data_IF_222552831327
#
_entry.id   IF_222552831327
#
_cell.length_a   1.000
_cell.length_b   1.000
_cell.length_c   1.000
_cell.angle_alpha   90.00
_cell.angle_beta   90.00
_cell.angle_gamma   90.00
#
_symmetry.space_group_name_H-M   'P 1'
#
loop_
_entity.id
_entity.type
_entity.pdbx_description
1 polymer ?
#
# COMPACT_ATOMS: atom_id res chain seq x y z
N UNK A 1 8.99 2.63 4.49
CA UNK A 1 10.18 2.84 3.20
C UNK A 1 9.60 3.83 2.11
N UNK A 2 10.55 4.75 1.21
CA UNK A 2 10.12 5.11 0.16
C UNK A 2 9.96 4.45 -0.72
N UNK A 3 8.90 4.93 -1.89
CA UNK A 3 8.51 4.18 -3.13
C UNK A 3 9.81 4.36 -3.79
N UNK A 4 10.37 5.17 -3.74
CA UNK A 4 11.52 6.14 -5.32
C UNK A 4 12.03 4.20 -5.62
N UNK A 5 13.00 3.66 -4.63
CA UNK A 5 13.68 2.62 -5.27
C UNK A 5 12.73 1.84 -6.39
N UNK A 6 11.47 1.52 -5.60
CA UNK A 6 10.59 0.55 -6.48
C UNK A 6 10.41 1.36 -8.44
N UNK A 7 9.93 2.71 -7.96
CA UNK A 7 9.99 3.42 -9.71
C UNK A 7 10.81 2.93 -10.74
N UNK A 8 12.18 3.17 -9.84
CA UNK A 8 13.43 2.73 -11.17
C UNK A 8 13.60 0.78 -11.54
N UNK A 9 12.51 0.29 -10.80
CA UNK A 9 12.64 -1.23 -11.54
C UNK A 9 11.45 -1.53 -12.44
N UNK A 10 10.17 -0.33 -12.27
CA UNK A 10 9.11 -0.42 -12.52
C UNK A 10 9.33 -0.06 -14.43
N UNK A 11 10.52 0.95 -15.01
CA UNK A 11 10.43 1.10 -16.29
C UNK A 11 10.85 -0.25 -16.87
N UNK A 12 11.93 -0.77 -16.34
CA UNK A 12 12.44 -2.18 -16.81
C UNK A 12 11.08 -3.28 -16.54
N UNK A 13 10.52 -3.31 -15.96
CA UNK A 13 9.29 -4.47 -15.63
C UNK A 13 8.34 -4.28 -16.20
N UNK A 14 7.66 -3.20 -16.71
CA UNK A 14 6.63 -2.56 -17.24
C UNK A 14 6.86 -2.21 -18.27
N UNK A 15 7.59 -2.84 -19.42
CA UNK A 15 7.91 -1.89 -20.64
C UNK A 15 6.42 -1.53 -21.24
N UNK A 16 5.44 -2.17 -21.61
CA UNK A 16 3.87 -1.88 -21.84
C UNK A 16 3.14 -0.84 -21.59
N UNK A 17 3.51 -0.81 -19.98
CA UNK A 17 2.26 0.62 -19.40
C UNK A 17 2.96 1.98 -19.65
N UNK A 18 1.95 2.95 -20.09
CA UNK A 18 2.83 4.11 -20.02
C UNK A 18 2.52 5.18 -18.84
N UNK A 19 3.30 6.07 -18.79
CA UNK A 19 3.47 6.69 -17.51
C UNK A 19 1.97 7.10 -16.54
N UNK A 20 1.10 7.12 -17.36
CA UNK A 20 -0.46 7.29 -17.34
C UNK A 20 -0.82 6.38 -16.02
N UNK A 21 -0.92 5.13 -16.46
CA UNK A 21 -0.85 3.36 -15.80
C UNK A 21 0.41 3.31 -14.97
N UNK A 22 1.92 4.12 -15.00
CA UNK A 22 2.13 3.60 -13.75
C UNK A 22 1.79 4.59 -13.01
N UNK A 23 1.84 6.18 -12.70
CA UNK A 23 1.35 6.98 -12.55
C UNK A 23 0.20 6.48 -11.38
N UNK A 24 -1.00 6.50 -11.91
CA UNK A 24 -2.23 5.84 -11.19
C UNK A 24 -1.83 4.41 -10.33
N UNK A 25 -0.88 3.37 -10.64
CA UNK A 25 -0.44 2.32 -9.76
C UNK A 25 0.14 3.57 -8.80
N UNK A 26 1.25 4.01 -8.91
CA UNK A 26 1.85 4.50 -7.80
C UNK A 26 0.99 5.25 -6.83
N UNK A 27 -0.03 6.31 -7.46
CA UNK A 27 -1.27 6.64 -6.46
C UNK A 27 -1.81 6.10 -6.03
N UNK A 28 -2.26 4.33 -6.11
CA UNK A 28 -2.98 3.60 -5.61
C UNK A 28 -2.30 2.89 -4.24
N UNK A 29 -0.16 2.80 -4.49
CA UNK A 29 0.12 2.42 -3.13
C UNK A 29 0.08 3.82 -2.05
N UNK A 30 0.39 5.08 -2.54
CA UNK A 30 -0.11 6.21 -1.50
C UNK A 30 -0.70 6.03 -1.07
N UNK A 31 -2.31 5.90 -1.69
CA UNK A 31 -3.62 6.10 -0.78
C UNK A 31 -3.57 4.72 0.56
N UNK A 32 -3.21 3.33 0.20
CA UNK A 32 -2.82 2.46 0.99
C UNK A 32 -2.01 3.06 1.93
N UNK A 33 -0.92 3.84 1.81
CA UNK A 33 0.54 4.24 2.55
C UNK A 33 -0.13 5.00 3.23
N UNK A 34 -0.83 6.10 3.13
CA UNK A 34 -1.36 7.29 3.39
C UNK A 34 -2.73 6.98 4.59
N UNK A 35 -3.47 5.63 4.31
CA UNK A 35 -4.72 5.51 5.09
C UNK A 35 -4.55 5.54 6.54
N UNK A 36 -5.51 6.01 6.93
CA UNK A 36 -5.29 6.12 8.39
C UNK A 36 -6.11 5.15 9.91
N UNK A 37 -7.24 4.96 8.83
CA UNK A 37 -7.61 3.34 9.47
C UNK A 37 -7.42 1.98 8.79
N UNK A 38 -7.67 0.89 9.49
CA UNK A 38 -7.65 -0.74 9.07
C UNK A 38 -8.38 -0.77 7.85
N UNK A 39 -9.51 0.03 7.50
CA UNK A 39 -10.90 0.01 6.67
C UNK A 39 -10.31 0.70 5.56
N UNK A 40 -9.80 1.76 5.82
CA UNK A 40 -8.90 2.36 4.51
C UNK A 40 -8.21 1.68 3.65
N UNK A 41 -7.19 0.96 4.72
CA UNK A 41 -6.39 0.20 4.22
C UNK A 41 -6.91 -1.18 2.94
N UNK A 42 -8.13 -1.78 3.82
CA UNK A 42 -8.41 -2.61 3.08
C UNK A 42 -8.92 -2.04 2.08
N UNK A 43 -10.16 -1.16 1.71
CA UNK A 43 -10.72 -0.66 1.18
C UNK A 43 -10.12 -0.31 -0.47
N UNK A 44 -8.45 0.23 0.55
CA UNK A 44 -7.46 1.16 -0.95
C UNK A 44 -6.98 0.05 -1.79
N UNK A 45 -6.72 -1.23 -0.69
CA UNK A 45 -6.44 -2.22 -1.04
C UNK A 45 -6.89 -3.45 -2.16
N UNK A 46 -8.12 -3.07 -1.76
CA UNK A 46 -8.87 -4.51 -3.11
C UNK A 46 -9.13 -2.95 -4.14
N UNK A 47 -9.33 -1.89 -4.14
CA UNK A 47 -9.37 -1.21 -5.43
C UNK A 47 -7.94 -1.70 -6.10
N UNK A 48 -6.59 -1.76 -5.65
CA UNK A 48 -5.48 -1.79 -6.09
C UNK A 48 -5.56 -3.64 -6.56
N UNK A 49 -5.53 -4.01 -5.88
CA UNK A 49 -5.79 -5.61 -6.55
C UNK A 49 -6.59 -5.89 -7.83
N UNK A 50 -7.85 -4.80 -7.76
CA UNK A 50 -8.74 -5.14 -8.61
C UNK A 50 -7.83 -4.37 -10.23
N UNK A 51 -7.33 -2.97 -9.83
CA UNK A 51 -5.76 -2.72 -10.81
C UNK A 51 -5.24 -3.66 -11.55
N UNK A 52 -4.43 -4.52 -10.32
CA UNK A 52 -3.71 -5.08 -11.12
C UNK A 52 -4.23 -6.69 -11.57
N UNK A 53 -5.52 -6.90 -11.70
CA UNK A 53 -6.17 -7.70 -12.22
C UNK A 53 -6.81 -7.35 -13.13
N UNK A 54 -6.92 -6.07 -13.78
CA UNK A 54 -7.44 -5.49 -14.82
C UNK A 54 -6.33 -5.62 -15.87
N UNK A 55 -4.87 -5.42 -15.55
CA UNK A 55 -3.96 -4.94 -16.36
C UNK A 55 -3.39 -6.66 -16.51
N UNK A 56 -3.43 -7.57 -15.96
CA UNK A 56 -3.58 -8.89 -16.41
C UNK A 56 -4.61 -9.59 -17.81
N UNK A 57 -5.59 -9.36 -17.18
CA UNK A 57 -6.48 -9.46 -18.38
C UNK A 57 -6.44 -8.61 -19.67
N UNK A 58 -5.68 -7.53 -19.50
CA UNK A 58 -5.44 -7.01 -21.04
C UNK A 58 -4.06 -7.22 -21.47
N UNK A 59 -3.41 -8.72 -20.81
CA UNK A 59 -1.99 -8.50 -21.28
C UNK A 59 -0.97 -7.58 -21.08
N UNK A 60 -1.60 -6.54 -20.31
CA UNK A 60 -0.20 -5.46 -20.52
C UNK A 60 0.83 -5.35 -19.25
N UNK A 61 0.65 -6.71 -18.27
CA UNK A 61 1.29 -7.34 -17.09
C UNK A 61 1.26 -8.85 -17.50
N UNK A 62 2.68 -8.83 -17.63
CA UNK A 62 3.18 -10.97 -17.70
C UNK A 62 2.74 -11.31 -16.06
N UNK A 63 2.64 -12.59 -15.87
CA UNK A 63 2.46 -13.27 -14.62
C UNK A 63 3.97 -12.75 -14.00
N UNK A 64 4.99 -12.65 -13.97
CA UNK A 64 6.11 -12.28 -13.25
C UNK A 64 5.82 -10.94 -13.00
N UNK A 65 5.66 -9.84 -13.61
CA UNK A 65 5.47 -8.66 -13.88
C UNK A 65 3.85 -8.34 -12.54
N UNK A 66 2.91 -8.93 -12.68
CA UNK A 66 2.13 -9.42 -11.73
C UNK A 66 2.00 -9.95 -10.46
N UNK A 67 3.21 -10.52 -10.48
CA UNK A 67 3.57 -11.60 -9.13
C UNK A 67 4.31 -9.98 -8.20
N UNK A 68 5.12 -9.39 -8.73
CA UNK A 68 6.20 -8.07 -8.48
C UNK A 68 4.72 -6.82 -7.94
N UNK A 69 4.15 -6.71 -8.79
CA UNK A 69 2.78 -5.89 -8.24
C UNK A 69 2.24 -6.49 -6.85
N UNK A 70 1.73 -7.65 -6.99
CA UNK A 70 0.76 -8.11 -5.65
C UNK A 70 1.48 -8.76 -4.51
N UNK A 71 3.03 -8.50 -4.66
CA UNK A 71 4.05 -8.42 -3.40
C UNK A 71 4.41 -7.32 -3.12
N UNK A 72 4.38 -6.17 -3.99
CA UNK A 72 4.02 -4.61 -3.83
C UNK A 72 3.19 -4.10 -2.62
N UNK A 73 2.04 -4.83 -3.45
CA UNK A 73 0.69 -4.46 -2.06
C UNK A 73 0.54 -5.31 -1.04
N UNK A 74 1.12 -6.38 -1.06
CA UNK A 74 1.17 -6.87 0.61
C UNK A 74 2.21 -6.53 1.32
N UNK A 75 3.44 -5.67 0.85
CA UNK A 75 4.30 -5.02 1.48
C UNK A 75 3.92 -3.72 2.15
N UNK A 76 2.93 -3.53 0.91
CA UNK A 76 2.68 -1.60 0.98
C UNK A 76 1.23 -1.74 2.30
N UNK A 77 0.75 -2.67 2.23
CA UNK A 77 -0.61 -3.06 3.57
C UNK A 77 -0.08 -3.22 4.48
N UNK A 78 1.03 -4.56 4.87
CA UNK A 78 1.48 -4.69 6.02
C UNK A 78 1.80 -3.43 6.68
N UNK A 79 2.95 -2.84 5.99
CA UNK A 79 3.41 -1.35 6.32
C UNK A 79 2.43 -0.31 7.22
N UNK A 80 1.21 -0.69 6.32
CA UNK A 80 0.45 0.70 6.36
C UNK A 80 -0.38 0.43 8.09
N UNK A 81 -0.77 -1.45 8.09
CA UNK A 81 -1.33 -1.89 9.15
C UNK A 81 -0.77 -1.82 10.19
N UNK A 82 0.88 -1.79 10.28
CA UNK A 82 1.90 -2.17 11.68
C UNK A 82 1.88 -0.63 11.75
N UNK A 83 1.58 0.61 11.12
CA UNK A 83 1.98 1.81 11.46
C UNK A 83 0.69 2.37 12.49
N UNK A 84 -0.75 1.76 11.74
CA UNK A 84 -2.32 2.30 12.28
C UNK A 84 -2.09 1.61 13.41
N UNK A 85 -1.77 -0.10 13.79
CA UNK A 85 -1.11 -0.61 15.28
C UNK A 85 -0.72 0.44 16.09
N UNK A 86 0.42 0.34 15.76
CA UNK A 86 1.17 1.32 16.62
C UNK A 86 1.19 2.73 17.16
N UNK A 87 0.61 3.42 16.45
CA UNK A 87 -0.82 4.46 16.72
C UNK A 87 -1.68 4.27 17.74
N UNK A 88 -2.56 2.85 17.55
CA UNK A 88 -3.48 2.94 18.37
C UNK A 88 -2.78 2.17 19.81
N UNK A 89 -1.86 1.37 19.78
CA UNK A 89 -1.49 1.56 21.17
C UNK A 89 -0.30 2.30 21.94
N UNK A 90 -0.03 3.27 21.18
CA UNK A 90 0.48 4.64 21.92
C UNK A 90 -0.26 5.47 22.37
N UNK A 91 -1.88 5.27 21.62
CA UNK A 91 -2.94 5.61 22.29
C UNK A 91 -3.27 5.17 23.82
N UNK A 92 -3.37 4.08 23.59
CA UNK A 92 -3.70 3.66 24.86
C UNK A 92 -2.49 3.41 25.89
N UNK A 93 -1.54 3.81 25.63
CA UNK A 93 -0.66 3.81 26.93
C UNK A 93 -0.60 4.75 27.33
N UNK A 94 -0.78 6.17 26.53
CA UNK A 94 -0.60 7.56 27.05
C UNK A 94 -1.95 7.60 28.35
N UNK A 95 -3.08 6.99 27.53
CA UNK A 95 -4.52 7.53 28.30
C UNK A 95 -4.66 6.50 29.48
N UNK A 96 -3.53 5.29 29.59
CA UNK A 96 -3.81 4.49 31.14
C UNK A 96 -2.37 5.46 32.11
N UNK A 97 -1.42 6.56 31.79
CA UNK A 97 -0.78 6.99 32.63
C UNK A 97 -1.33 7.77 32.71
N UNK A 98 -2.05 8.66 32.19
CA UNK A 98 -2.84 10.47 32.75
C UNK A 98 -3.54 9.59 33.92
N UNK A 99 -4.82 8.27 33.75
CA UNK A 99 -5.47 8.22 34.38
C UNK A 99 -4.59 7.64 35.46
N UNK A 100 -3.97 7.14 35.77
CA UNK A 100 -3.36 6.66 37.42
C UNK A 100 -2.93 7.46 37.84
N UNK A 101 -2.19 8.79 37.65
CA UNK A 101 -1.73 9.90 38.60
C UNK A 101 -2.83 11.08 39.04
N UNK A 102 -3.92 10.48 38.78
CA UNK A 102 -5.17 11.64 39.15
C UNK A 102 -5.55 10.66 40.31
N UNK A 103 -5.34 10.15 41.54
CA UNK A 103 -6.45 9.38 42.19
C UNK A 103 -5.40 9.33 43.64
#
# INVERSE_FOLDING_TARGET
MSIKPLQALWDRQFPLLNDRVKTSWFRQLNYIQGASTEAEVNEAGHMAKGFVAALSEADLVDEEGAGLMATTLLRVGDDAFARIRAVGIVGQATTHVFLKDAQ
#
